data_IF_233846692003
#
_entry.id   IF_233846692003
#
_cell.length_a   1.000
_cell.length_b   1.000
_cell.length_c   1.000
_cell.angle_alpha   90.00
_cell.angle_beta   90.00
_cell.angle_gamma   90.00
#
_symmetry.space_group_name_H-M   'P 1'
#
loop_
_entity.id
_entity.type
_entity.pdbx_description
1 polymer ?
#
# COMPACT_ATOMS: atom_id res chain seq x y z
N UNK A 1 4.37 -8.66 11.60
CA UNK A 1 5.64 -8.38 12.20
C UNK A 1 6.02 -7.35 12.27
N UNK A 2 6.21 -6.25 12.82
CA UNK A 2 6.35 -4.92 12.90
C UNK A 2 8.09 -4.93 13.07
N UNK A 3 9.51 -4.14 12.11
CA UNK A 3 10.76 -4.03 12.42
C UNK A 3 10.55 -2.82 12.80
N UNK A 4 10.42 -2.09 14.33
CA UNK A 4 10.33 -0.88 14.39
C UNK A 4 11.55 -0.01 13.99
N UNK A 5 12.95 -0.31 13.49
CA UNK A 5 13.98 0.33 13.58
C UNK A 5 14.43 0.15 11.93
N UNK A 6 13.70 -0.92 10.93
CA UNK A 6 13.57 -0.63 9.77
C UNK A 6 12.33 -0.40 9.22
N UNK A 7 11.24 -0.06 9.99
CA UNK A 7 9.98 0.36 9.70
C UNK A 7 9.39 -0.43 8.73
N UNK A 8 9.51 -1.59 8.46
CA UNK A 8 8.78 -2.74 7.24
C UNK A 8 7.41 -3.13 7.84
N UNK A 9 6.68 -3.46 7.36
CA UNK A 9 5.81 -4.57 7.97
C UNK A 9 5.82 -5.84 7.41
N UNK A 10 5.98 -6.48 7.77
CA UNK A 10 6.00 -8.39 7.51
C UNK A 10 5.16 -8.78 8.03
N UNK A 11 4.13 -9.76 6.39
CA UNK A 11 2.92 -10.21 6.25
C UNK A 11 3.78 -11.82 6.96
N UNK A 12 2.62 -12.06 7.67
CA UNK A 12 3.32 -13.61 8.40
C UNK A 12 1.98 -14.48 8.31
N UNK A 13 2.43 -15.09 7.38
CA UNK A 13 1.15 -16.48 7.21
C UNK A 13 1.20 -17.77 8.09
N UNK A 14 0.89 -18.43 8.66
CA UNK A 14 0.93 -19.64 9.45
C UNK A 14 2.17 -19.72 10.48
N UNK A 15 2.71 -18.05 10.50
CA UNK A 15 3.61 -18.70 11.41
C UNK A 15 5.40 -18.06 10.48
N UNK A 16 5.01 -18.70 9.43
CA UNK A 16 6.24 -18.45 8.39
C UNK A 16 6.46 -16.72 8.01
N UNK A 17 7.40 -16.85 7.29
CA UNK A 17 8.45 -15.24 7.02
C UNK A 17 7.27 -14.76 6.14
N UNK A 18 7.25 -13.22 5.48
CA UNK A 18 7.14 -12.59 4.51
C UNK A 18 7.69 -13.17 3.20
N UNK A 19 9.01 -14.02 2.76
CA UNK A 19 9.13 -14.31 2.09
C UNK A 19 8.42 -15.63 1.78
N UNK A 20 7.66 -15.99 2.19
CA UNK A 20 6.76 -17.48 1.84
C UNK A 20 5.60 -17.14 1.72
N UNK A 21 5.25 -15.86 1.46
CA UNK A 21 3.53 -15.49 1.35
C UNK A 21 3.57 -14.59 0.14
N UNK A 22 2.36 -15.15 -0.76
CA UNK A 22 2.98 -14.55 -1.92
C UNK A 22 1.93 -13.15 -2.25
N UNK A 23 2.13 -11.97 -2.22
CA UNK A 23 0.96 -10.85 -2.49
C UNK A 23 0.79 -10.42 -4.09
N UNK A 24 -0.40 -10.62 -4.25
CA UNK A 24 -1.40 -10.52 -5.52
C UNK A 24 -1.70 -9.12 -5.68
N UNK A 25 -2.38 -7.86 -6.45
CA UNK A 25 -2.62 -7.03 -6.30
C UNK A 25 -3.58 -7.29 -7.46
N UNK A 26 -5.12 -7.87 -7.77
CA UNK A 26 -5.88 -7.77 -8.28
C UNK A 26 -5.69 -9.40 -9.39
N UNK A 27 -5.26 -10.17 -8.44
CA UNK A 27 -4.47 -11.51 -9.05
C UNK A 27 -3.41 -11.53 -9.83
N UNK A 28 -2.36 -10.43 -9.37
CA UNK A 28 -1.44 -10.53 -10.36
C UNK A 28 -0.32 -10.83 -9.50
N UNK A 29 0.92 -11.19 -9.80
CA UNK A 29 1.60 -11.10 -8.61
C UNK A 29 2.51 -10.13 -8.46
N UNK A 30 3.22 -8.97 -7.39
CA UNK A 30 3.95 -7.97 -7.46
C UNK A 30 5.10 -8.71 -7.27
N UNK A 31 5.75 -8.33 -8.73
CA UNK A 31 7.48 -8.55 -9.12
C UNK A 31 8.11 -7.56 -8.41
N UNK A 32 8.30 -7.57 -6.86
CA UNK A 32 9.37 -6.94 -6.57
C UNK A 32 10.09 -7.67 -5.12
N UNK A 33 10.99 -8.16 -5.07
CA UNK A 33 11.55 -8.73 -3.33
C UNK A 33 11.41 -7.17 -2.61
N UNK A 34 11.61 -5.69 -2.87
CA UNK A 34 11.14 -4.71 -2.39
C UNK A 34 9.74 -4.73 -2.29
N UNK A 35 8.79 -4.88 -3.04
CA UNK A 35 7.66 -4.81 -2.87
C UNK A 35 6.88 -5.79 -2.26
N UNK A 36 7.58 -6.88 -1.80
CA UNK A 36 6.91 -7.79 -1.20
C UNK A 36 7.42 -6.90 0.71
N UNK A 37 8.52 -5.98 0.65
CA UNK A 37 8.76 -5.97 2.39
C UNK A 37 7.84 -4.51 2.33
N UNK A 38 8.01 -3.29 0.91
CA UNK A 38 7.80 -2.08 1.27
C UNK A 38 6.32 -1.89 0.78
N UNK A 39 6.28 -2.79 0.06
CA UNK A 39 4.92 -2.69 -1.07
C UNK A 39 3.42 -2.29 -0.72
N UNK A 40 3.05 -2.65 1.04
CA UNK A 40 2.14 -3.50 1.16
C UNK A 40 1.62 -1.81 1.75
N UNK A 41 2.94 -0.87 2.56
CA UNK A 41 2.40 0.05 2.78
C UNK A 41 2.12 1.28 2.25
N UNK A 42 2.71 1.07 1.17
CA UNK A 42 2.91 2.04 -0.15
C UNK A 42 1.19 1.94 -1.01
N UNK A 43 0.23 1.11 -0.61
CA UNK A 43 -0.81 1.04 -1.28
C UNK A 43 -1.77 1.82 -0.55
N UNK A 44 -2.52 2.60 -0.55
CA UNK A 44 -3.66 3.89 -0.35
C UNK A 44 -5.05 2.91 0.46
N UNK A 45 -5.55 2.78 1.47
CA UNK A 45 -6.41 1.77 1.84
C UNK A 45 -7.75 2.26 0.85
N UNK A 46 -7.35 3.73 0.87
CA UNK A 46 -8.75 3.76 -0.32
C UNK A 46 -9.07 3.20 -1.33
N UNK A 47 -8.02 3.03 -1.91
CA UNK A 47 -7.75 2.24 -3.08
C UNK A 47 -8.34 0.55 -3.23
N UNK A 48 -8.04 0.17 -1.90
CA UNK A 48 -8.58 -1.24 -1.72
C UNK A 48 -9.93 -1.50 -1.61
N UNK A 49 -10.77 -2.35 -2.07
CA UNK A 49 -12.30 -3.11 -2.12
C UNK A 49 -11.63 -3.75 -0.95
N UNK A 50 -11.39 -5.13 -1.11
CA UNK A 50 -11.12 -6.24 -0.16
C UNK A 50 -10.02 -6.91 -0.04
N UNK A 51 -9.50 -7.69 0.73
CA UNK A 51 -8.39 -8.49 0.52
C UNK A 51 -8.73 -9.61 1.33
N UNK A 52 -8.28 -10.83 0.10
CA UNK A 52 -8.90 -12.36 0.26
C UNK A 52 -7.45 -13.23 0.48
N UNK A 53 -7.57 -13.78 1.32
CA UNK A 53 -6.71 -14.45 2.18
C UNK A 53 -6.43 -16.18 2.09
N UNK A 54 -5.50 -16.80 1.37
CA UNK A 54 -6.11 -18.36 1.03
C UNK A 54 -4.13 -18.57 2.04
N UNK A 55 -4.86 -19.62 3.33
CA UNK A 55 -3.81 -20.43 4.00
C UNK A 55 -3.51 -21.43 3.32
N UNK A 56 -2.18 -21.89 3.93
CA UNK A 56 -1.78 -23.27 3.15
C UNK A 56 -0.90 -23.08 1.65
N UNK A 57 -0.62 -24.39 0.93
CA UNK A 57 0.41 -23.86 0.16
C UNK A 57 -0.06 -23.76 -1.48
N UNK A 58 -0.50 -22.52 -1.80
CA UNK A 58 -0.79 -21.70 -3.19
C UNK A 58 0.63 -21.93 -4.37
N UNK A 59 1.46 -22.41 -3.59
CA UNK A 59 2.58 -22.79 -4.85
C UNK A 59 2.66 -23.42 -6.34
N UNK A 60 1.81 -23.97 -6.02
CA UNK A 60 0.93 -24.52 -7.70
C UNK A 60 0.11 -23.55 -8.62
N UNK A 61 -0.60 -22.57 -7.86
CA UNK A 61 -1.21 -21.75 -8.96
C UNK A 61 -0.20 -20.30 -9.04
N UNK A 62 0.26 -20.02 -7.56
CA UNK A 62 0.64 -18.42 -7.64
C UNK A 62 2.17 -18.40 -7.48
N UNK A 63 3.50 -19.41 -7.84
CA UNK A 63 4.56 -19.49 -7.44
C UNK A 63 5.26 -20.26 -6.54
N UNK A 64 6.29 -20.28 -6.26
CA UNK A 64 7.51 -20.63 -4.99
C UNK A 64 7.66 -20.21 -3.52
N UNK A 65 6.51 -19.23 -4.01
CA UNK A 65 6.50 -17.93 -2.83
C UNK A 65 5.52 -18.33 -1.61
N UNK A 66 4.13 -19.02 -2.71
CA UNK A 66 2.84 -18.95 -1.55
C UNK A 66 3.19 -20.33 -0.96
N UNK A 67 4.26 -20.81 -0.08
CA UNK A 67 3.94 -21.64 0.79
C UNK A 67 3.30 -21.74 1.66
N UNK A 68 3.88 -20.46 2.50
CA UNK A 68 2.74 -20.22 3.73
C UNK A 68 1.09 -19.70 2.97
N UNK A 69 1.27 -19.01 2.14
CA UNK A 69 -0.32 -18.70 2.13
C UNK A 69 -0.39 -17.49 0.64
N UNK A 70 -1.13 -17.25 0.29
CA UNK A 70 -1.65 -15.66 -0.33
C UNK A 70 -2.23 -15.14 -0.17
N UNK A 71 -1.74 -13.18 -0.20
CA UNK A 71 -2.77 -12.71 0.17
C UNK A 71 -2.77 -11.70 -1.23
N UNK A 72 -4.46 -11.79 -1.84
CA UNK A 72 -4.95 -10.57 -2.98
C UNK A 72 -5.83 -9.68 -1.92
N UNK A 73 -5.07 -8.45 -3.04
CA UNK A 73 -5.54 -7.57 -2.57
C UNK A 73 -6.09 -6.63 -4.29
N UNK A 74 -8.00 -6.90 -3.59
CA UNK A 74 -8.17 -6.43 -4.43
C UNK A 74 -9.14 -5.29 -4.55
N UNK A 75 -8.45 -4.28 -6.07
CA UNK A 75 -8.66 -2.31 -5.88
C UNK A 75 -10.44 -2.60 -6.42
N UNK A 76 -10.47 -1.48 -5.69
CA UNK A 76 -11.36 -0.75 -5.97
C UNK A 76 -11.94 -0.41 -7.39
N UNK A 77 -13.27 -0.29 -7.98
CA UNK A 77 -13.64 -0.42 -9.54
C UNK A 77 -14.66 0.98 -9.94
N UNK A 78 -14.31 1.93 -10.47
CA UNK A 78 -15.05 3.13 -9.92
C UNK A 78 -16.64 2.70 -10.59
N UNK A 79 -17.68 2.49 -9.79
CA UNK A 79 -18.91 2.32 -10.34
C UNK A 79 -20.14 3.16 -10.17
N UNK A 80 -19.63 4.35 -9.37
CA UNK A 80 -20.49 5.28 -9.34
C UNK A 80 -19.54 6.89 -9.18
N UNK A 81 -19.84 7.75 -9.36
CA UNK A 81 -19.01 9.18 -9.49
C UNK A 81 -19.32 9.67 -7.88
N UNK A 82 -17.82 9.51 -7.80
CA UNK A 82 -17.65 10.12 -6.14
C UNK A 82 -16.35 10.89 -5.91
N UNK A 83 -15.99 11.79 -4.93
CA UNK A 83 -14.82 12.01 -4.46
C UNK A 83 -14.89 12.21 -2.87
N UNK A 84 -13.86 11.45 -3.09
CA UNK A 84 -13.62 11.63 -1.26
C UNK A 84 -12.06 12.08 -0.66
N UNK A 85 -11.88 13.24 -0.12
CA UNK A 85 -11.00 13.55 0.96
C UNK A 85 -10.96 13.20 1.67
N UNK A 86 -9.90 12.33 2.80
CA UNK A 86 -9.77 11.87 4.34
C UNK A 86 -8.37 12.64 4.36
N UNK A 87 -8.34 12.46 6.10
CA UNK A 87 -7.17 13.65 6.52
C UNK A 87 -7.01 12.35 7.59
N UNK A 88 -6.16 11.75 7.92
CA UNK A 88 -5.92 11.11 9.75
C UNK A 88 -4.33 11.66 10.17
N UNK A 89 -4.37 12.40 11.45
CA UNK A 89 -3.39 13.21 12.14
C UNK A 89 -3.58 12.25 13.59
N UNK A 90 -2.08 11.72 13.24
CA UNK A 90 -2.01 11.13 14.56
C UNK A 90 -0.30 12.08 15.29
N UNK A 91 -0.97 11.75 16.53
CA UNK A 91 0.03 12.61 17.86
C UNK A 91 0.62 12.07 18.77
N UNK A 92 1.63 11.71 19.22
CA UNK A 92 2.22 11.26 20.47
C UNK A 92 2.29 11.89 20.96
N UNK A 93 2.71 11.47 22.85
CA UNK A 93 2.69 11.74 23.87
C UNK A 93 3.62 12.95 23.67
N UNK A 94 4.50 12.64 23.10
CA UNK A 94 5.96 13.89 22.85
C UNK A 94 5.45 14.72 21.63
N UNK A 95 4.64 14.98 21.31
CA UNK A 95 4.28 16.17 20.45
C UNK A 95 4.59 15.06 19.01
N UNK A 96 5.43 14.32 18.48
CA UNK A 96 5.59 13.94 17.50
C UNK A 96 4.13 13.53 16.40
N UNK A 97 4.43 13.97 15.06
CA UNK A 97 3.37 13.86 14.31
C UNK A 97 3.28 13.03 13.31
N UNK A 98 1.94 12.20 12.98
CA UNK A 98 1.78 11.87 12.01
C UNK A 98 0.20 11.99 10.69
N UNK A 99 0.76 12.74 9.74
CA UNK A 99 -0.52 13.72 8.74
C UNK A 99 -0.39 12.91 7.42
N UNK A 100 -1.81 12.13 7.59
CA UNK A 100 -1.84 11.03 6.16
C UNK A 100 -2.86 12.01 5.17
N UNK A 101 -3.11 12.45 4.38
CA UNK A 101 -3.79 12.69 3.61
C UNK A 101 -4.17 12.01 2.02
N UNK A 102 -5.58 11.84 1.91
CA UNK A 102 -5.65 11.63 0.68
C UNK A 102 -6.83 11.89 -0.28
N UNK A 103 -6.73 11.42 -1.67
CA UNK A 103 -7.43 12.41 -1.98
C UNK A 103 -8.37 11.29 -3.13
N UNK A 104 -8.92 10.86 -3.55
CA UNK A 104 -9.93 9.63 -4.19
C UNK A 104 -11.04 10.10 -5.30
N UNK A 105 -11.33 10.00 -6.58
CA UNK A 105 -12.09 10.48 -7.40
C UNK A 105 -12.67 9.43 -8.29
N UNK A 106 -13.65 9.00 -8.17
CA UNK A 106 -14.10 8.01 -9.20
C UNK A 106 -15.41 8.53 -9.82
N UNK A 107 -15.03 8.31 -11.18
CA UNK A 107 -15.94 8.97 -12.46
C UNK A 107 -16.48 8.23 -13.50
N UNK A 108 -17.51 7.53 -13.63
CA UNK A 108 -18.17 6.68 -14.53
C UNK A 108 -19.12 7.45 -15.90
N UNK A 109 -18.82 6.79 -16.83
CA UNK A 109 -20.15 7.61 -17.86
C UNK A 109 -21.40 6.81 -17.69
N UNK A 110 -22.43 7.96 -17.94
CA UNK A 110 -23.89 7.33 -17.97
C UNK A 110 -24.29 5.81 -18.55
N UNK A 111 -23.34 5.50 -19.89
CA UNK A 111 -23.64 4.52 -20.51
C UNK A 111 -23.17 2.83 -19.50
N UNK A 112 -21.95 3.40 -18.37
CA UNK A 112 -21.33 2.42 -17.83
C UNK A 112 -20.18 1.57 -18.61
N UNK A 113 -19.77 2.40 -19.94
CA UNK A 113 -18.96 2.18 -20.45
C UNK A 113 -17.68 1.90 -20.24
N UNK A 114 -17.41 3.54 -19.59
CA UNK A 114 -15.96 4.25 -18.89
C UNK A 114 -16.06 4.41 -17.58
N UNK A 115 -15.02 4.11 -16.85
CA UNK A 115 -14.62 4.29 -15.48
C UNK A 115 -13.51 4.97 -15.36
N UNK A 116 -13.11 5.87 -14.29
CA UNK A 116 -11.86 5.65 -14.30
C UNK A 116 -11.71 6.86 -12.60
N UNK A 117 -10.96 5.90 -11.96
CA UNK A 117 -10.68 6.03 -10.54
C UNK A 117 -9.14 6.49 -11.01
N UNK A 118 -9.48 7.88 -9.55
CA UNK A 118 -8.13 8.47 -9.52
C UNK A 118 -8.01 8.59 -8.13
N UNK A 119 -6.74 8.55 -7.35
CA UNK A 119 -5.87 8.74 -6.08
C UNK A 119 -5.04 9.59 -5.83
N UNK A 120 -4.66 10.10 -4.95
CA UNK A 120 -3.64 10.51 -4.59
C UNK A 120 -3.38 10.69 -2.82
N UNK A 121 -2.26 10.45 -1.90
CA UNK A 121 -2.27 10.61 -0.80
C UNK A 121 -0.43 10.90 -1.02
N UNK A 122 -0.75 11.46 0.17
CA UNK A 122 0.57 12.32 1.02
C UNK A 122 0.75 12.33 2.60
N UNK A 123 1.61 10.97 3.09
CA UNK A 123 1.96 11.08 4.60
C UNK A 123 3.35 11.33 4.66
N UNK A 124 3.44 12.31 5.99
CA UNK A 124 4.39 13.07 6.50
C UNK A 124 4.41 12.53 7.73
N UNK A 125 5.50 11.71 8.27
CA UNK A 125 5.52 11.32 9.86
C UNK A 125 6.80 11.49 10.47
N UNK A 126 6.85 12.22 11.44
CA UNK A 126 8.14 12.63 12.34
C UNK A 126 8.87 10.93 12.54
N UNK A 127 9.83 11.16 13.29
CA UNK A 127 10.38 9.90 14.04
C UNK A 127 9.95 9.82 15.25
N UNK A 128 9.80 8.94 15.71
CA UNK A 128 9.38 8.68 17.47
C UNK A 128 10.52 7.96 17.91
N UNK A 129 11.11 8.29 19.27
CA UNK A 129 11.85 7.63 20.22
C UNK A 129 11.10 7.55 21.38
N UNK A 130 10.48 6.33 21.32
CA UNK A 130 9.67 6.15 23.34
C UNK A 130 10.11 5.92 24.10
N UNK A 131 11.42 5.72 23.79
CA UNK A 131 12.65 5.20 25.40
C UNK A 131 13.19 5.82 25.67
N UNK A 132 14.07 7.03 24.38
CA UNK A 132 14.85 7.95 24.66
C UNK A 132 15.70 7.93 24.72
N UNK A 133 15.93 6.19 24.08
CA UNK A 133 17.65 5.58 23.64
C UNK A 133 18.21 6.08 22.56
N UNK A 134 17.69 7.08 21.97
CA UNK A 134 18.35 7.74 20.77
C UNK A 134 18.30 7.07 19.34
N UNK A 135 17.80 5.83 19.48
CA UNK A 135 17.02 5.42 18.14
C UNK A 135 15.62 5.39 17.94
N UNK A 136 14.87 5.44 17.33
CA UNK A 136 13.71 5.35 16.48
C UNK A 136 13.17 4.11 16.44
N UNK A 137 12.41 4.10 17.55
CA UNK A 137 11.18 3.11 16.85
C UNK A 137 10.19 2.95 16.28
N UNK A 138 10.31 4.00 15.50
CA UNK A 138 9.17 4.60 14.26
C UNK A 138 9.78 5.67 13.85
N UNK A 139 10.62 4.97 12.10
CA UNK A 139 10.96 5.58 11.47
C UNK A 139 10.51 7.08 10.81
N UNK A 140 10.90 8.25 10.28
CA UNK A 140 10.38 8.94 9.63
C UNK A 140 10.32 8.59 8.21
N UNK A 141 8.86 9.08 7.72
CA UNK A 141 7.93 8.53 6.70
C UNK A 141 7.97 10.30 5.80
N UNK A 142 8.46 10.09 4.53
CA UNK A 142 8.08 11.08 3.50
C UNK A 142 7.15 10.16 2.32
N UNK A 143 6.21 10.13 2.18
CA UNK A 143 5.51 9.45 1.06
C UNK A 143 4.52 10.31 0.13
N UNK A 144 4.57 9.82 -1.09
CA UNK A 144 3.62 10.45 -1.87
C UNK A 144 3.49 9.47 -3.00
N UNK A 145 2.06 9.48 -3.35
CA UNK A 145 1.69 7.94 -4.28
C UNK A 145 0.11 8.96 -5.04
N UNK A 146 0.74 8.56 -6.14
CA UNK A 146 -0.55 9.28 -7.25
C UNK A 146 -0.63 8.46 -8.36
N UNK A 147 -2.00 8.17 -8.83
CA UNK A 147 -2.14 6.86 -9.78
C UNK A 147 -3.72 7.55 -10.43
N UNK A 148 -4.35 6.24 -11.34
CA UNK A 148 -4.91 6.23 -11.72
C UNK A 148 -5.28 4.65 -12.16
N UNK A 149 -6.51 4.39 -12.03
CA UNK A 149 -7.22 2.81 -13.05
C UNK A 149 -8.85 3.28 -13.45
N UNK A 150 -8.30 2.82 -15.24
CA UNK A 150 -9.14 3.36 -15.86
C UNK A 150 -9.75 2.11 -16.29
N UNK A 151 -10.92 1.92 -17.39
CA UNK A 151 -11.58 0.84 -17.73
C UNK A 151 -12.64 1.53 -19.07
N UNK A 152 -12.45 0.61 -20.26
CA UNK A 152 -13.32 0.91 -21.33
C UNK A 152 -14.01 -0.63 -21.50
N UNK A 153 -14.80 -0.60 -21.91
CA UNK A 153 -16.06 -1.59 -22.42
C UNK A 153 -16.25 -1.43 -23.83
N UNK A 154 -15.68 -2.15 -24.77
CA UNK A 154 -15.55 -2.13 -26.08
C UNK A 154 -16.87 -3.00 -26.31
N UNK A 155 -16.97 -4.30 -25.92
CA UNK A 155 -18.23 -4.87 -25.97
C UNK A 155 -19.05 -5.57 -24.70
N UNK A 156 -20.23 -6.26 -24.37
CA UNK A 156 -20.45 -6.79 -23.66
C UNK A 156 -19.83 -7.85 -22.73
N UNK A 157 -18.42 -8.63 -23.37
CA UNK A 157 -17.72 -9.37 -23.46
C UNK A 157 -16.23 -8.95 -22.85
N UNK A 158 -15.48 -8.02 -23.86
CA UNK A 158 -14.69 -6.90 -23.67
C UNK A 158 -14.35 -5.38 -23.09
N UNK A 159 -13.35 -5.91 -22.31
CA UNK A 159 -13.24 -4.83 -21.25
C UNK A 159 -11.64 -4.67 -21.24
N UNK A 160 -11.58 -3.25 -21.57
CA UNK A 160 -9.16 -2.67 -21.78
C UNK A 160 -9.62 -2.22 -20.00
N UNK A 161 -8.28 -2.36 -19.50
CA UNK A 161 -8.64 -1.34 -18.39
C UNK A 161 -6.64 -1.22 -18.69
N UNK A 162 -6.27 0.76 -18.24
CA UNK A 162 -5.26 1.05 -18.06
C UNK A 162 -5.18 0.96 -16.41
N UNK A 163 -3.85 1.52 -15.95
CA UNK A 163 -3.72 1.33 -14.67
C UNK A 163 -2.04 1.78 -14.37
N UNK A 164 -2.00 3.31 -13.76
CA UNK A 164 -0.62 3.82 -13.65
C UNK A 164 -0.22 3.96 -12.30
N UNK A 165 0.70 3.85 -11.21
CA UNK A 165 0.99 4.34 -10.04
C UNK A 165 2.20 4.73 -9.73
N UNK A 166 2.37 5.70 -9.39
CA UNK A 166 3.50 6.80 -9.14
C UNK A 166 3.87 6.70 -7.53
N UNK A 167 4.84 6.49 -7.11
CA UNK A 167 5.05 6.56 -5.29
C UNK A 167 6.76 6.91 -5.40
N UNK A 168 7.04 7.96 -4.63
CA UNK A 168 7.97 8.71 -4.03
C UNK A 168 8.17 8.52 -2.76
N UNK A 169 9.19 7.71 -2.03
CA UNK A 169 9.21 7.73 -0.81
C UNK A 169 10.39 7.61 0.00
N UNK A 170 10.63 8.42 0.47
CA UNK A 170 11.70 8.62 2.04
C UNK A 170 11.36 8.18 3.26
N UNK A 171 12.28 6.99 3.58
CA UNK A 171 12.37 6.66 4.70
C UNK A 171 13.31 6.46 5.65
N UNK A 172 13.64 7.43 6.95
CA UNK A 172 14.58 6.76 7.75
C UNK A 172 14.51 6.70 9.02
N UNK A 173 15.22 5.43 9.30
CA UNK A 173 15.19 5.03 10.98
C UNK A 173 16.64 5.16 11.61
N UNK A 174 16.49 4.55 12.97
CA UNK A 174 17.86 4.59 13.26
C UNK A 174 17.93 5.64 14.56
N UNK A 175 19.41 6.57 14.33
CA UNK A 175 19.78 7.07 15.27
C UNK A 175 20.72 9.07 14.38
N UNK A 176 20.92 9.37 15.59
CA UNK A 176 21.92 10.64 14.38
C UNK A 176 20.55 11.28 13.24
N UNK A 177 19.75 12.08 13.60
CA UNK A 177 18.73 12.65 12.74
C UNK A 177 19.28 13.72 12.56
N UNK A 178 20.03 14.46 13.40
CA UNK A 178 20.81 15.83 13.13
C UNK A 178 21.71 15.69 11.75
N UNK A 179 22.33 14.38 11.25
CA UNK A 179 23.54 14.19 10.70
C UNK A 179 22.47 14.22 9.20
N UNK A 180 23.22 14.22 7.67
CA UNK A 180 22.53 14.43 6.91
C UNK A 180 22.25 12.57 6.35
N UNK A 181 21.53 12.31 5.61
CA UNK A 181 21.77 11.05 5.20
C UNK A 181 22.16 10.44 4.28
N UNK A 182 23.10 9.21 4.80
CA UNK A 182 24.40 8.71 4.10
C UNK A 182 23.65 8.35 2.64
#
# INVERSE_FOLDING_TARGET
NNCGNCGTTQLRINGLEGQYSQVLLDSRPIFSSLASVYGLEQLPVAMIERVEVIRGGGSALFGANAIGGVVNIITKEPLYNSVTLANTTNISEDGTADFNTSLNGSFVSDDYKTGVYLFGMIRDRDSYDRNGDGFSDIPELNSETVGFRAYYKTSPYTRLTAEYHHIHEFRRGGNAFDLPPH
#
